data_IF_277522120171
#
_entry.id   IF_277522120171
#
_cell.length_a   1.000
_cell.length_b   1.000
_cell.length_c   1.000
_cell.angle_alpha   90.00
_cell.angle_beta   90.00
_cell.angle_gamma   90.00
#
_symmetry.space_group_name_H-M   'P 1'
#
loop_
_entity.id
_entity.type
_entity.pdbx_description
1 polymer ?
#
# COMPACT_ATOMS: atom_id res chain seq x y z
N UNK A 1 21.17 -63.97 -5.43
CA UNK A 1 21.86 -62.76 -6.36
C UNK A 1 20.54 -61.91 -6.79
N UNK A 2 19.42 -60.75 -6.20
CA UNK A 2 19.57 -59.84 -5.73
C UNK A 2 20.26 -59.00 -7.28
N UNK A 3 19.56 -57.31 -7.20
CA UNK A 3 19.87 -56.25 -7.90
C UNK A 3 19.42 -56.29 -9.03
N UNK A 4 18.10 -56.15 -9.96
CA UNK A 4 17.61 -55.37 -10.60
C UNK A 4 15.93 -54.99 -10.90
N UNK A 5 15.76 -54.30 -9.82
CA UNK A 5 14.06 -53.54 -10.63
C UNK A 5 13.43 -52.35 -9.56
N UNK A 6 14.23 -52.48 -8.49
CA UNK A 6 13.66 -51.32 -7.37
C UNK A 6 14.08 -49.71 -7.88
N UNK A 7 15.80 -49.92 -8.87
CA UNK A 7 16.10 -48.82 -9.06
C UNK A 7 15.13 -48.20 -10.55
N UNK A 8 14.19 -49.02 -11.22
CA UNK A 8 13.74 -49.00 -12.35
C UNK A 8 12.03 -48.42 -12.21
N UNK A 9 11.71 -48.63 -10.33
CA UNK A 9 10.59 -48.15 -9.99
C UNK A 9 10.35 -47.15 -9.59
N UNK A 10 11.62 -46.51 -8.89
CA UNK A 10 12.11 -45.05 -8.69
C UNK A 10 12.20 -44.00 -9.35
N UNK A 11 12.43 -43.85 -10.41
CA UNK A 11 12.41 -43.36 -11.76
C UNK A 11 11.53 -42.83 -12.48
N UNK A 12 10.30 -43.46 -12.21
CA UNK A 12 8.73 -43.74 -12.18
C UNK A 12 7.27 -43.07 -11.55
N UNK A 13 8.38 -42.38 -10.36
CA UNK A 13 7.00 -41.14 -9.50
C UNK A 13 7.05 -39.70 -10.25
N UNK A 14 7.71 -39.65 -11.64
CA UNK A 14 6.42 -38.62 -11.69
C UNK A 14 4.97 -38.39 -11.02
N UNK A 15 5.06 -38.56 -9.76
CA UNK A 15 4.06 -38.19 -8.90
C UNK A 15 3.66 -36.88 -9.95
N UNK A 16 1.91 -37.20 -10.57
CA UNK A 16 1.47 -36.28 -10.99
C UNK A 16 0.35 -35.36 -9.84
N UNK A 17 1.67 -34.59 -9.47
CA UNK A 17 1.24 -34.21 -7.96
C UNK A 17 0.43 -32.77 -8.68
N UNK A 18 -0.96 -32.47 -8.62
CA UNK A 18 -1.58 -31.61 -8.93
C UNK A 18 -1.22 -30.15 -8.72
N UNK A 19 -1.48 -29.63 -9.49
CA UNK A 19 -0.97 -27.89 -9.10
C UNK A 19 -1.33 -27.39 -7.80
N UNK A 20 -2.48 -27.61 -7.26
CA UNK A 20 -2.85 -27.50 -5.93
C UNK A 20 -1.87 -28.19 -5.06
N UNK A 21 -1.44 -29.39 -4.92
CA UNK A 21 -0.31 -29.76 -4.06
C UNK A 21 0.92 -28.81 -4.38
N UNK A 22 1.34 -28.74 -5.50
CA UNK A 22 2.61 -27.89 -5.48
C UNK A 22 2.49 -26.77 -4.90
N UNK A 23 1.42 -26.11 -5.06
CA UNK A 23 1.23 -24.63 -4.45
C UNK A 23 1.31 -24.81 -2.70
N UNK A 24 0.36 -25.79 -2.59
CA UNK A 24 0.32 -26.23 -1.03
C UNK A 24 1.97 -26.24 -0.30
N UNK A 25 2.79 -27.08 -1.08
CA UNK A 25 3.94 -27.21 -0.82
C UNK A 25 4.71 -26.12 -0.61
N UNK A 26 4.86 -25.30 -1.72
CA UNK A 26 5.27 -23.73 -1.96
C UNK A 26 5.18 -23.08 -0.52
N UNK A 27 3.39 -22.88 -0.28
CA UNK A 27 3.20 -22.27 0.75
C UNK A 27 3.84 -23.13 2.42
N UNK A 28 4.00 -24.33 2.19
CA UNK A 28 4.66 -25.11 3.89
C UNK A 28 5.70 -24.77 4.21
N UNK A 29 6.38 -24.60 2.92
CA UNK A 29 7.94 -24.43 2.87
C UNK A 29 8.50 -22.96 3.21
N UNK A 30 8.00 -21.70 2.84
CA UNK A 30 7.70 -20.37 3.19
C UNK A 30 7.07 -19.95 3.66
N UNK A 31 6.06 -20.76 4.51
CA UNK A 31 5.03 -19.87 5.43
C UNK A 31 6.01 -19.38 6.66
N UNK A 32 7.08 -20.26 6.90
CA UNK A 32 7.89 -20.13 8.10
C UNK A 32 8.39 -18.91 7.90
N UNK A 33 9.07 -18.50 6.84
CA UNK A 33 10.53 -17.57 5.55
C UNK A 33 10.08 -16.43 5.79
N UNK A 34 11.27 -15.15 6.43
CA UNK A 34 10.73 -14.00 6.12
C UNK A 34 10.91 -13.57 5.06
N UNK A 35 11.63 -14.56 4.06
CA UNK A 35 12.11 -13.88 2.50
C UNK A 35 12.09 -15.12 1.80
N UNK A 36 10.35 -14.93 0.77
CA UNK A 36 9.98 -15.68 0.04
C UNK A 36 10.71 -16.08 -1.54
N UNK A 37 12.17 -16.05 -1.67
CA UNK A 37 12.82 -16.14 -2.71
C UNK A 37 13.06 -17.44 -3.38
N UNK A 38 13.68 -17.82 -4.47
CA UNK A 38 13.62 -19.34 -5.45
C UNK A 38 14.64 -19.70 -4.46
N UNK A 39 15.26 -18.91 -4.15
CA UNK A 39 16.75 -19.54 -3.57
C UNK A 39 16.80 -19.87 -1.93
N UNK A 40 15.50 -19.62 -1.21
CA UNK A 40 15.22 -19.90 -0.23
C UNK A 40 14.52 -21.08 -0.08
N UNK A 41 13.41 -21.30 -1.57
CA UNK A 41 12.80 -22.56 -1.35
C UNK A 41 13.29 -23.36 -1.84
N UNK A 42 14.79 -23.29 -2.84
CA UNK A 42 15.67 -24.12 -2.93
C UNK A 42 16.40 -24.90 -2.31
N UNK A 43 16.54 -24.58 -1.71
CA UNK A 43 17.32 -24.49 0.22
C UNK A 43 16.55 -25.73 0.75
N UNK A 44 15.24 -24.98 1.33
CA UNK A 44 14.40 -25.55 1.85
C UNK A 44 13.10 -26.60 1.18
N UNK A 45 13.30 -27.00 0.47
CA UNK A 45 11.94 -28.08 -0.30
C UNK A 45 12.43 -29.28 -0.08
N UNK A 46 13.47 -29.85 0.62
CA UNK A 46 14.11 -31.23 0.41
C UNK A 46 14.42 -31.83 -0.72
N UNK A 47 14.81 -32.84 -0.52
CA UNK A 47 15.88 -33.56 -1.79
C UNK A 47 14.52 -34.22 -2.71
N UNK A 48 13.30 -34.47 -2.32
CA UNK A 48 12.22 -35.27 -3.42
C UNK A 48 11.33 -34.43 -3.87
N UNK A 49 11.54 -33.05 -3.82
CA UNK A 49 10.81 -31.97 -4.27
C UNK A 49 11.40 -30.95 -5.54
N UNK A 50 10.24 -30.62 -5.88
CA UNK A 50 10.71 -29.66 -7.53
C UNK A 50 11.32 -28.58 -7.24
N UNK A 51 12.35 -28.29 -7.96
CA UNK A 51 13.55 -27.33 -7.55
C UNK A 51 12.07 -25.57 -8.38
N UNK A 52 12.31 -24.88 -7.80
CA UNK A 52 11.93 -23.31 -8.27
C UNK A 52 12.10 -23.02 -9.53
N UNK A 53 13.26 -23.99 -10.65
CA UNK A 53 13.06 -24.08 -11.72
C UNK A 53 11.95 -24.58 -12.67
N UNK A 54 11.78 -25.82 -12.21
CA UNK A 54 11.05 -26.87 -12.10
C UNK A 54 9.04 -26.81 -12.15
N UNK A 55 9.27 -26.26 -10.92
CA UNK A 55 7.92 -24.84 -10.62
C UNK A 55 7.56 -23.72 -11.95
N UNK A 56 8.61 -23.12 -12.23
CA UNK A 56 8.08 -22.14 -13.14
C UNK A 56 8.19 -22.60 -14.95
N UNK A 57 8.60 -23.76 -15.09
CA UNK A 57 8.16 -24.36 -15.89
C UNK A 57 6.92 -25.03 -16.14
N UNK A 58 6.37 -25.68 -15.07
CA UNK A 58 5.38 -26.27 -14.89
C UNK A 58 4.04 -25.31 -14.79
N UNK A 59 4.35 -24.22 -14.24
CA UNK A 59 3.27 -23.26 -13.92
C UNK A 59 3.34 -22.27 -15.21
N UNK A 60 4.24 -22.34 -15.74
CA UNK A 60 4.91 -21.09 -17.25
C UNK A 60 3.95 -19.65 -16.63
N UNK A 61 5.15 -19.72 -15.21
CA UNK A 61 5.38 -18.40 -14.40
C UNK A 61 6.80 -17.85 -13.98
N UNK A 62 6.57 -16.67 -13.41
CA UNK A 62 8.09 -16.58 -12.74
C UNK A 62 7.99 -17.19 -11.03
N UNK A 63 8.80 -17.28 -10.68
CA UNK A 63 9.06 -17.53 -9.12
C UNK A 63 8.28 -16.40 -8.21
N UNK A 64 8.24 -15.45 -8.45
CA UNK A 64 7.05 -14.68 -7.82
C UNK A 64 5.43 -14.79 -7.69
N UNK A 65 5.34 -14.84 -8.91
CA UNK A 65 3.77 -15.05 -9.21
C UNK A 65 3.63 -16.74 -9.07
N UNK A 66 4.37 -17.25 -8.58
CA UNK A 66 4.13 -18.89 -8.07
C UNK A 66 3.68 -18.47 -6.35
N UNK A 67 4.77 -17.55 -5.66
CA UNK A 67 4.57 -17.25 -4.79
C UNK A 67 3.27 -16.49 -4.31
N UNK A 68 2.80 -15.39 -5.44
CA UNK A 68 1.31 -15.08 -4.94
C UNK A 68 0.48 -15.84 -4.98
N UNK A 69 0.43 -16.90 -5.82
CA UNK A 69 -0.51 -17.94 -6.18
C UNK A 69 -0.81 -19.35 -5.04
N UNK A 70 0.31 -19.27 -3.97
CA UNK A 70 0.07 -20.09 -2.87
C UNK A 70 -0.23 -19.27 -1.90
N UNK A 71 -0.55 -17.92 -2.03
CA UNK A 71 -1.10 -17.06 -0.82
C UNK A 71 -0.38 -16.57 0.64
N UNK A 72 1.31 -17.17 0.33
CA UNK A 72 2.03 -16.43 0.41
C UNK A 72 2.98 -14.73 0.17
N UNK A 73 1.70 -13.88 -0.34
CA UNK A 73 2.03 -12.76 -0.94
C UNK A 73 2.44 -11.51 0.59
N UNK A 74 2.88 -10.60 -0.26
CA UNK A 74 3.45 -9.22 0.79
C UNK A 74 3.29 -8.04 0.15
N UNK A 75 2.72 -7.03 0.13
CA UNK A 75 2.63 -6.23 -0.84
C UNK A 75 3.79 -4.84 -1.14
N UNK A 76 4.95 -5.82 -0.29
CA UNK A 76 6.12 -4.79 -0.25
C UNK A 76 6.98 -5.61 -1.92
N UNK A 77 7.20 -6.95 -1.77
CA UNK A 77 7.96 -7.47 -2.40
C UNK A 77 6.93 -8.54 -3.78
N UNK A 78 6.07 -8.18 -3.57
CA UNK A 78 4.84 -8.97 -4.55
C UNK A 78 4.16 -8.46 -5.16
N UNK A 79 3.92 -6.86 -4.98
CA UNK A 79 3.35 -6.14 -5.34
C UNK A 79 2.44 -5.76 -7.23
N UNK A 80 3.79 -6.12 -7.78
CA UNK A 80 3.51 -5.93 -9.53
C UNK A 80 2.69 -7.06 -9.73
N UNK A 81 3.11 -8.60 -8.87
CA UNK A 81 2.18 -9.67 -9.27
C UNK A 81 0.99 -10.10 -8.92
N UNK A 82 0.21 -9.16 -7.70
CA UNK A 82 -0.86 -9.21 -7.28
C UNK A 82 -2.05 -8.47 -7.93
N UNK A 83 -3.21 -8.75 -7.82
CA UNK A 83 -4.26 -8.31 -8.55
C UNK A 83 -5.04 -7.14 -7.84
N UNK A 84 -5.41 -6.20 -8.30
CA UNK A 84 -5.69 -4.74 -7.73
C UNK A 84 -6.42 -4.81 -6.40
N UNK A 85 -7.66 -6.43 -6.91
CA UNK A 85 -8.94 -6.23 -5.71
C UNK A 85 -8.15 -6.91 -4.18
N UNK A 86 -7.44 -7.33 -4.49
CA UNK A 86 -6.60 -8.49 -3.42
C UNK A 86 -5.77 -7.15 -2.83
N UNK A 87 -4.79 -5.96 -3.71
CA UNK A 87 -4.39 -5.14 -3.23
C UNK A 87 -5.22 -3.85 -2.29
N UNK A 88 -6.59 -3.83 -2.73
CA UNK A 88 -7.45 -2.92 -2.04
C UNK A 88 -7.98 -3.73 -0.28
N UNK A 89 -8.25 -4.96 -0.72
CA UNK A 89 -8.68 -5.61 0.11
C UNK A 89 -7.26 -5.77 1.75
N UNK A 90 -6.51 -5.51 1.08
CA UNK A 90 -4.93 -5.73 2.36
C UNK A 90 -5.32 -4.34 2.73
N UNK A 91 -5.11 -3.59 1.97
CA UNK A 91 -5.19 -1.86 2.67
C UNK A 91 -6.16 -1.49 3.17
N UNK A 92 -7.18 -2.59 2.91
CA UNK A 92 -8.71 -1.90 3.95
C UNK A 92 -8.63 -2.33 5.34
N UNK A 93 -7.69 -4.21 5.51
CA UNK A 93 -7.53 -4.39 6.82
C UNK A 93 -6.42 -3.50 7.30
N UNK A 94 -5.54 -2.81 6.72
CA UNK A 94 -4.08 -2.23 7.06
C UNK A 94 -4.69 -0.90 7.20
N UNK A 95 -5.71 0.15 7.09
CA UNK A 95 -6.57 1.17 7.44
C UNK A 95 -7.09 0.77 8.66
N UNK A 96 -7.82 -0.23 8.73
CA UNK A 96 -8.70 -0.78 9.77
C UNK A 96 -7.68 -0.91 11.33
N UNK A 97 -6.73 -1.77 10.96
CA UNK A 97 -5.30 -1.76 11.77
C UNK A 97 -4.92 -0.56 12.47
N UNK A 98 -4.42 0.61 11.76
CA UNK A 98 -4.02 1.92 11.77
C UNK A 98 -4.98 3.01 12.75
N UNK A 99 -6.51 2.70 12.12
CA UNK A 99 -7.15 3.26 12.55
C UNK A 99 -7.62 5.09 11.90
N UNK A 100 -6.73 4.51 11.34
CA UNK A 100 -6.86 5.99 9.97
C UNK A 100 -6.49 6.04 8.56
N UNK A 101 -6.97 6.51 7.58
CA UNK A 101 -6.61 6.60 6.08
C UNK A 101 -6.16 8.25 5.89
N UNK A 102 -5.23 8.74 6.74
CA UNK A 102 -4.79 9.98 6.64
C UNK A 102 -3.07 9.20 5.91
N UNK A 103 -2.94 9.69 5.03
CA UNK A 103 -1.85 9.48 3.66
C UNK A 103 -0.14 9.44 5.01
N UNK A 104 -0.31 10.12 5.93
CA UNK A 104 1.22 10.73 6.75
C UNK A 104 0.78 9.42 7.97
N UNK A 105 -0.16 9.52 8.50
CA UNK A 105 -0.17 8.31 9.29
C UNK A 105 -0.19 7.24 9.07
N UNK A 106 -0.73 6.57 7.59
CA UNK A 106 -0.22 5.07 7.36
C UNK A 106 1.23 5.34 6.85
N UNK A 107 1.94 6.38 6.15
CA UNK A 107 2.97 6.10 5.70
C UNK A 107 4.04 5.58 7.04
N UNK A 108 3.59 6.40 8.13
CA UNK A 108 4.23 6.25 9.73
C UNK A 108 3.61 4.83 10.23
N UNK A 109 2.90 4.58 10.06
CA UNK A 109 2.28 3.24 10.88
C UNK A 109 2.12 1.96 10.39
N UNK A 110 2.08 2.14 8.99
CA UNK A 110 2.13 0.91 8.10
C UNK A 110 3.36 -0.17 8.40
N UNK A 111 2.35 -1.89 8.55
CA UNK A 111 3.36 -2.53 8.86
C UNK A 111 4.67 -2.80 7.61
N UNK A 112 5.95 -2.33 7.85
CA UNK A 112 6.86 -1.66 7.29
C UNK A 112 7.62 -2.84 6.15
N UNK A 113 7.15 -4.55 6.93
CA UNK A 113 7.63 -5.37 6.13
C UNK A 113 6.63 -5.91 4.93
N UNK A 114 5.45 -5.76 5.21
CA UNK A 114 4.11 -6.20 4.56
C UNK A 114 3.55 -5.16 3.36
N UNK A 115 3.86 -3.73 3.88
CA UNK A 115 2.96 -2.79 2.98
C UNK A 115 4.01 -1.62 2.34
N UNK A 116 3.68 -1.52 1.11
CA UNK A 116 4.79 -0.14 0.49
C UNK A 116 4.07 1.73 1.05
N UNK A 117 5.33 2.19 1.01
CA UNK A 117 5.19 3.50 1.01
C UNK A 117 3.62 3.69 -0.03
N UNK A 118 2.76 4.72 0.31
CA UNK A 118 1.44 5.36 -0.27
C UNK A 118 1.69 5.94 -1.74
N UNK A 119 2.93 6.32 -1.56
CA UNK A 119 3.79 7.23 -3.01
C UNK A 119 3.75 5.35 -4.24
N UNK A 120 4.53 4.54 -3.90
CA UNK A 120 4.62 3.09 -4.58
C UNK A 120 3.35 2.51 -4.99
N UNK A 121 2.14 2.86 -3.80
CA UNK A 121 0.47 2.56 -4.74
C UNK A 121 0.35 3.55 -5.31
N UNK A 122 0.42 4.64 -5.57
CA UNK A 122 -0.04 5.12 -6.37
C UNK A 122 0.38 4.79 -7.60
N UNK A 123 1.27 4.91 -8.08
CA UNK A 123 2.13 4.50 -8.93
C UNK A 123 1.66 3.25 -9.88
N UNK A 124 1.85 2.56 -8.86
CA UNK A 124 1.09 0.77 -8.75
C UNK A 124 -0.03 0.83 -9.70
N UNK A 125 -1.00 1.24 -9.13
CA UNK A 125 -2.35 1.58 -8.85
C UNK A 125 -2.59 2.35 -10.14
N UNK A 126 -1.97 3.39 -10.72
CA UNK A 126 -2.19 4.60 -11.51
C UNK A 126 -3.69 5.43 -10.75
N UNK A 127 -3.43 5.69 -9.40
CA UNK A 127 -4.57 6.25 -9.01
C UNK A 127 -3.51 6.87 -7.98
N UNK A 128 -4.75 8.39 -7.78
CA UNK A 128 -4.49 9.21 -6.39
C UNK A 128 -4.61 8.51 -5.11
N UNK A 129 -4.29 9.53 -3.91
CA UNK A 129 -4.46 8.14 -2.28
C UNK A 129 -6.31 8.51 -2.22
N UNK A 130 -7.19 9.20 -2.76
CA UNK A 130 -8.78 9.19 -2.46
C UNK A 130 -9.32 7.98 -3.44
N UNK A 131 -8.66 8.02 -4.42
CA UNK A 131 -9.42 7.46 -5.59
C UNK A 131 -8.81 5.80 -4.90
N UNK A 132 -7.63 5.57 -4.68
CA UNK A 132 -7.40 4.65 -3.43
C UNK A 132 -8.44 3.96 -2.51
N UNK A 133 -8.85 5.19 -1.29
CA UNK A 133 -9.39 5.06 -0.22
C UNK A 133 -11.30 4.80 -0.96
N UNK A 134 -11.53 4.70 -2.14
CA UNK A 134 -12.52 4.53 -2.54
C UNK A 134 -12.92 3.31 -2.91
N UNK A 135 -11.77 2.82 -3.64
CA UNK A 135 -11.62 1.32 -4.56
C UNK A 135 -11.40 0.39 -2.47
N UNK A 136 -11.15 1.03 -1.72
CA UNK A 136 -10.90 0.31 -0.74
C UNK A 136 -12.45 0.35 0.23
N UNK A 137 -13.23 1.17 -0.27
CA UNK A 137 -14.55 1.27 0.87
C UNK A 137 -14.37 2.15 1.68
N UNK A 138 -13.04 2.78 2.16
CA UNK A 138 -12.81 4.01 3.34
C UNK A 138 -13.59 5.28 2.78
N UNK A 139 -13.84 5.57 1.48
CA UNK A 139 -14.38 6.57 1.08
C UNK A 139 -15.75 6.86 0.47
N UNK A 140 -16.65 7.46 0.53
CA UNK A 140 -18.25 6.76 -0.47
C UNK A 140 -17.90 7.96 -1.64
N UNK A 141 -16.86 8.88 -1.73
CA UNK A 141 -17.15 9.51 -3.19
C UNK A 141 -15.45 10.23 -3.55
N UNK A 142 -15.19 10.08 -4.40
CA UNK A 142 -13.89 11.04 -4.76
C UNK A 142 -14.48 12.28 -5.59
N UNK A 143 -14.28 13.30 -4.88
CA UNK A 143 -14.23 14.51 -5.70
C UNK A 143 -13.42 14.77 -6.33
N UNK A 144 -13.69 15.15 -7.56
CA UNK A 144 -12.98 15.68 -8.87
C UNK A 144 -12.82 17.30 -8.33
N UNK A 145 -11.04 17.74 -9.02
CA UNK A 145 -10.46 18.70 -8.99
C UNK A 145 -11.85 19.94 -9.09
N UNK A 146 -12.82 20.06 -10.37
CA UNK A 146 -13.72 20.61 -10.78
C UNK A 146 -14.88 20.82 -9.93
N UNK A 147 -15.17 20.05 -8.97
CA UNK A 147 -16.32 19.83 -8.08
C UNK A 147 -16.15 20.63 -6.74
N UNK A 148 -14.37 20.96 -6.92
CA UNK A 148 -13.72 21.08 -5.44
C UNK A 148 -13.96 22.94 -5.40
N UNK A 149 -15.33 23.20 -4.32
CA UNK A 149 -14.98 24.94 -4.84
C UNK A 149 -14.11 25.49 -3.56
N UNK A 150 -13.71 26.42 -4.11
CA UNK A 150 -13.03 27.86 -3.33
C UNK A 150 -13.09 27.83 -1.69
N UNK A 151 -14.55 27.65 -1.51
CA UNK A 151 -15.24 28.23 -0.45
C UNK A 151 -15.21 26.62 0.50
N UNK A 152 -15.27 25.62 -0.36
CA UNK A 152 -14.63 24.49 0.64
C UNK A 152 -13.55 23.86 1.25
N UNK A 153 -12.82 24.58 0.17
CA UNK A 153 -11.41 24.73 0.78
C UNK A 153 -10.54 25.60 1.92
N UNK A 154 -11.42 26.70 1.83
CA UNK A 154 -11.57 27.61 2.67
C UNK A 154 -11.90 27.72 4.38
N UNK A 155 -12.92 26.80 3.84
CA UNK A 155 -14.11 26.28 5.13
C UNK A 155 -13.35 25.00 5.86
N UNK A 156 -12.58 24.18 4.76
CA UNK A 156 -11.17 23.21 5.88
C UNK A 156 -10.45 23.65 6.02
N UNK A 157 -9.30 24.50 5.60
CA UNK A 157 -8.51 25.04 6.36
C UNK A 157 -8.84 26.06 7.79
N UNK A 158 -10.01 26.74 7.75
CA UNK A 158 -10.47 27.34 8.48
C UNK A 158 -10.82 26.52 9.69
N UNK A 159 -11.47 25.28 9.44
CA UNK A 159 -11.57 24.26 10.62
C UNK A 159 -10.40 23.42 11.29
N UNK A 160 -9.33 23.16 10.27
CA UNK A 160 -8.25 23.14 11.09
C UNK A 160 -7.27 23.91 11.81
N UNK A 161 -7.75 25.17 11.11
CA UNK A 161 -6.91 26.26 11.52
C UNK A 161 -7.41 26.55 13.15
N UNK A 162 -8.59 26.45 13.29
CA UNK A 162 -9.43 26.73 14.43
C UNK A 162 -9.06 25.54 15.50
N UNK A 163 -8.76 24.00 15.21
CA UNK A 163 -8.37 23.18 16.00
C UNK A 163 -7.28 23.08 16.57
N UNK A 164 -6.11 23.71 15.93
CA UNK A 164 -4.64 23.92 16.25
C UNK A 164 -4.78 25.52 17.10
N UNK A 165 -5.68 26.38 17.25
CA UNK A 165 -5.81 27.56 17.81
C UNK A 165 -5.14 28.74 16.88
N UNK A 166 -4.45 28.20 15.77
CA UNK A 166 -3.74 29.28 15.23
C UNK A 166 -3.77 28.64 13.34
N UNK A 167 -3.09 29.23 12.67
CA UNK A 167 -2.95 28.76 11.06
C UNK A 167 -2.28 28.20 11.01
N UNK A 168 -2.78 27.05 10.08
CA UNK A 168 -2.44 25.75 10.00
C UNK A 168 -0.99 25.55 8.77
N UNK A 169 0.37 24.95 9.60
CA UNK A 169 1.18 25.02 8.26
C UNK A 169 0.99 23.90 7.45
N UNK A 170 2.04 24.41 6.03
CA UNK A 170 1.46 23.25 5.14
C UNK A 170 1.46 21.86 5.56
N UNK A 171 2.66 21.45 6.49
CA UNK A 171 2.92 20.42 6.80
C UNK A 171 1.30 19.54 7.57
N UNK A 172 0.94 20.75 8.42
CA UNK A 172 -0.45 20.29 9.63
C UNK A 172 -1.68 20.09 8.42
N UNK A 173 -1.68 20.97 7.17
CA UNK A 173 -2.73 21.05 6.47
C UNK A 173 -2.33 19.86 5.57
N UNK A 174 -1.18 19.34 5.04
CA UNK A 174 -1.44 17.70 4.58
C UNK A 174 -1.28 16.81 5.37
N UNK A 175 -1.51 16.75 6.86
CA UNK A 175 -1.76 15.98 7.29
C UNK A 175 -3.39 16.09 8.35
N UNK A 176 -4.11 17.10 7.86
CA UNK A 176 -5.67 16.84 8.63
C UNK A 176 -6.80 16.94 7.70
N UNK A 177 -6.28 17.44 6.18
CA UNK A 177 -7.17 17.57 4.97
C UNK A 177 -7.09 16.52 4.06
N UNK A 178 -8.67 15.90 3.84
CA UNK A 178 -8.14 15.02 2.55
C UNK A 178 -7.67 15.39 1.24
N UNK A 179 -7.29 16.71 0.85
CA UNK A 179 -7.47 17.08 -1.00
C UNK A 179 -5.68 17.23 -0.72
N UNK A 180 -5.20 17.38 -2.10
CA UNK A 180 -3.66 17.60 -2.30
C UNK A 180 -3.39 19.11 -1.79
N UNK A 181 -2.33 19.22 -1.44
CA UNK A 181 -1.73 20.43 -1.59
C UNK A 181 -1.48 20.96 -2.59
N UNK A 182 -1.50 20.70 -3.87
CA UNK A 182 -2.07 21.27 -5.23
C UNK A 182 -2.96 21.84 -5.31
N UNK A 183 -4.04 21.15 -5.11
CA UNK A 183 -5.67 21.31 -5.06
C UNK A 183 -5.32 22.79 -4.69
N UNK A 184 -4.95 23.05 -3.00
CA UNK A 184 -4.88 24.69 -2.51
C UNK A 184 -3.90 25.44 -3.56
N UNK A 185 -3.28 25.24 -4.00
CA UNK A 185 -1.80 25.74 -4.84
C UNK A 185 -2.29 26.26 -6.48
N UNK A 186 -3.43 25.62 -6.58
CA UNK A 186 -4.33 26.00 -7.56
C UNK A 186 -5.15 27.03 -7.74
N UNK A 187 -5.58 27.03 -6.53
CA UNK A 187 -7.07 28.07 -5.79
C UNK A 187 -6.34 29.01 -5.34
N UNK A 188 -5.36 29.37 -4.78
CA UNK A 188 -4.96 29.99 -3.59
C UNK A 188 -3.42 31.12 -3.94
N UNK A 189 -2.99 30.01 -5.28
CA UNK A 189 -1.35 30.07 -5.81
C UNK A 189 -0.41 30.04 -4.54
N UNK A 190 -0.45 30.57 -3.21
CA UNK A 190 0.63 29.85 -1.82
C UNK A 190 -0.52 30.47 -0.68
N UNK A 191 0.13 29.53 0.28
CA UNK A 191 -0.33 29.26 1.23
C UNK A 191 -0.60 30.81 2.15
N UNK A 192 0.14 31.70 2.23
CA UNK A 192 0.12 32.84 2.52
C UNK A 192 -1.16 33.65 1.98
N UNK A 193 -1.70 33.70 0.65
CA UNK A 193 -3.20 33.68 -0.11
C UNK A 193 -4.04 33.27 0.77
N UNK A 194 -3.84 31.95 0.69
CA UNK A 194 -4.89 31.20 1.43
C UNK A 194 -5.16 31.35 2.60
N UNK A 195 -4.20 32.09 3.63
CA UNK A 195 -4.43 32.20 5.26
C UNK A 195 -4.86 33.48 5.60
N UNK A 196 -4.40 34.59 4.38
CA UNK A 196 -4.90 36.12 4.46
C UNK A 196 -6.74 36.25 3.83
N UNK A 197 -7.14 35.10 2.85
CA UNK A 197 -8.42 34.63 2.19
C UNK A 197 -8.92 34.46 3.76
N UNK A 198 -8.60 33.36 4.74
CA UNK A 198 -9.28 32.81 5.47
C UNK A 198 -9.40 33.89 6.86
N UNK A 199 -8.60 35.48 6.65
CA UNK A 199 -8.70 35.87 8.29
C UNK A 199 -7.75 35.64 9.10
N UNK A 200 -6.59 34.48 8.39
CA UNK A 200 -5.88 34.38 9.71
C UNK A 200 -3.82 35.06 8.86
N UNK A 201 -3.19 35.96 9.67
CA UNK A 201 -2.29 36.84 9.56
C UNK A 201 -0.71 35.90 10.06
N UNK A 202 0.23 36.17 9.65
CA UNK A 202 1.34 35.98 9.93
C UNK A 202 2.49 36.94 10.38
N UNK A 203 2.36 37.09 11.10
CA UNK A 203 3.31 38.19 12.15
C UNK A 203 4.67 37.64 11.88
N UNK A 204 5.66 38.10 10.75
CA UNK A 204 6.61 37.65 10.37
C UNK A 204 7.99 37.66 11.51
N UNK A 205 8.14 38.03 12.93
CA UNK A 205 9.02 38.12 13.56
C UNK A 205 8.79 37.11 14.90
N UNK A 206 9.23 36.09 14.35
CA UNK A 206 9.70 34.82 15.60
C UNK A 206 8.39 34.76 16.30
N UNK A 207 7.12 34.81 16.08
CA UNK A 207 6.30 34.62 17.52
C UNK A 207 4.62 33.56 17.17
N UNK A 208 5.11 32.18 18.08
CA UNK A 208 4.15 31.55 17.96
C UNK A 208 2.71 32.52 18.43
N UNK A 209 1.77 32.70 17.63
CA UNK A 209 0.10 33.24 18.12
C UNK A 209 -0.27 33.60 16.54
N UNK A 210 -1.19 33.46 15.92
CA UNK A 210 -2.07 34.51 15.60
C UNK A 210 -3.55 34.61 15.96
N UNK A 211 -4.03 36.19 15.82
CA UNK A 211 -5.16 36.62 16.56
C UNK A 211 -6.43 37.01 15.62
N UNK A 212 -7.10 36.09 16.11
CA UNK A 212 -8.30 36.20 15.61
C UNK A 212 -9.14 37.82 15.38
N UNK A 213 -9.41 37.55 13.73
CA UNK A 213 -10.24 39.15 13.81
C UNK A 213 -11.34 39.21 14.08
N UNK A 214 -11.85 40.05 15.22
CA UNK A 214 -13.12 40.48 15.55
C UNK A 214 -13.49 41.28 14.45
N UNK A 215 -14.49 41.18 13.66
CA UNK A 215 -15.62 42.24 13.61
C UNK A 215 -17.19 41.49 13.09
#
# INVERSE_FOLDING_TARGET
>A
MKYTNEKSIRLKQEVLCSQSELLKHVKEVLAKEDVKTAEVYDAKKGELHYTSETLRKKFNLTFPQIVVKSGLYDLNNHLKYIPREIIYEQLNYEFNRIGSTRKNVYNTKRNKSRFPYSDTLKVRLNQSWPEILFCCKQLIEVKKYDDISRELLRHEYTMISKKLGRAATMRELTDQTEFSLDVYRQYFSTIKKLREECGFRHDYKGGKKPIELST
#
